data_IF_733045110389
#
_entry.id   IF_733045110389
#
_cell.length_a   1.000
_cell.length_b   1.000
_cell.length_c   1.000
_cell.angle_alpha   90.00
_cell.angle_beta   90.00
_cell.angle_gamma   90.00
#
_symmetry.space_group_name_H-M   'P 1'
#
loop_
_entity.id
_entity.type
_entity.pdbx_description
1 polymer ?
#
# COMPACT_ATOMS: atom_id res chain seq x y z
N UNK A 1 13.20 0.30 16.31
CA UNK A 1 13.70 -0.85 15.12
C UNK A 1 13.55 -2.47 15.48
N UNK A 2 14.02 -2.77 17.01
CA UNK A 2 13.13 -4.41 16.58
C UNK A 2 11.48 -5.15 16.44
N UNK A 3 10.75 -4.20 17.29
CA UNK A 3 9.53 -3.66 16.68
C UNK A 3 9.07 -3.58 15.64
N UNK A 4 9.92 -2.92 14.78
CA UNK A 4 9.11 -3.13 13.27
C UNK A 4 9.46 -4.24 12.49
N UNK A 5 10.34 -4.33 12.81
CA UNK A 5 11.25 -5.77 11.99
C UNK A 5 10.22 -7.39 12.27
N UNK A 6 10.32 -7.26 13.65
CA UNK A 6 8.94 -8.35 14.05
C UNK A 6 7.52 -8.10 13.17
N UNK A 7 6.75 -6.63 13.31
CA UNK A 7 6.13 -7.13 12.62
C UNK A 7 5.91 -7.03 11.06
N UNK A 8 7.48 -6.40 10.71
CA UNK A 8 7.12 -6.97 8.49
C UNK A 8 7.28 -8.42 8.86
N UNK A 9 8.35 -9.05 9.67
CA UNK A 9 8.77 -10.72 9.61
C UNK A 9 7.56 -11.32 10.13
N UNK A 10 6.23 -11.28 10.53
CA UNK A 10 4.93 -11.47 11.06
C UNK A 10 4.00 -11.10 9.91
N UNK A 11 4.19 -10.11 9.06
CA UNK A 11 3.34 -10.05 7.28
C UNK A 11 3.82 -11.18 6.64
N UNK A 12 5.45 -11.26 6.05
CA UNK A 12 5.94 -12.07 5.42
C UNK A 12 5.48 -13.81 5.79
N UNK A 13 5.26 -14.15 7.25
CA UNK A 13 5.13 -15.48 7.45
C UNK A 13 3.80 -15.87 7.90
N UNK A 14 2.68 -14.67 7.50
CA UNK A 14 1.57 -14.50 7.58
C UNK A 14 1.11 -15.40 6.23
N UNK A 15 1.72 -14.24 4.92
CA UNK A 15 1.59 -14.29 4.19
C UNK A 15 2.19 -15.88 2.90
N UNK A 16 3.62 -16.38 3.95
CA UNK A 16 4.08 -17.81 3.57
C UNK A 16 2.76 -18.70 4.11
N UNK A 17 2.39 -18.39 5.33
CA UNK A 17 0.95 -19.12 5.75
C UNK A 17 0.03 -19.46 4.83
N UNK A 18 -0.27 -18.48 4.18
CA UNK A 18 -1.17 -18.27 3.40
C UNK A 18 -0.92 -19.37 2.13
N UNK A 19 0.05 -19.24 1.40
CA UNK A 19 0.98 -19.72 0.46
C UNK A 19 0.78 -21.37 0.36
N UNK A 20 1.29 -21.68 1.97
CA UNK A 20 0.68 -23.16 2.61
C UNK A 20 -0.25 -23.87 2.13
N UNK A 21 -1.96 -23.01 2.88
CA UNK A 21 -2.84 -23.28 2.85
C UNK A 21 -3.44 -23.29 1.54
N UNK A 22 -2.80 -22.09 1.21
CA UNK A 22 -3.75 -22.42 -0.66
C UNK A 22 -2.91 -23.64 -1.40
N UNK A 23 -1.86 -23.84 -1.08
CA UNK A 23 -1.31 -25.42 -1.84
C UNK A 23 -1.73 -26.72 -1.01
N UNK A 24 -1.86 -26.55 -0.10
CA UNK A 24 -2.75 -27.90 0.43
C UNK A 24 -4.10 -27.72 -0.35
N UNK A 25 -4.89 -26.91 -0.18
CA UNK A 25 -6.31 -26.67 -0.80
C UNK A 25 -6.14 -27.42 -1.80
N UNK A 26 -5.29 -27.01 -2.68
CA UNK A 26 -5.51 -27.46 -4.43
C UNK A 26 -4.70 -28.92 -4.30
N UNK A 27 -3.77 -29.57 -3.47
CA UNK A 27 -3.64 -30.68 -3.41
C UNK A 27 -5.40 -31.87 -3.22
N UNK A 28 -5.85 -31.26 -2.36
CA UNK A 28 -6.99 -32.11 -1.77
C UNK A 28 -8.10 -31.96 -2.89
N UNK A 29 -8.04 -30.51 -3.94
CA UNK A 29 -9.31 -30.56 -5.16
C UNK A 29 -8.60 -30.79 -6.01
N UNK A 30 -7.32 -31.27 -6.57
CA UNK A 30 -6.76 -31.51 -7.86
C UNK A 30 -5.66 -32.18 -8.20
N UNK A 31 -5.55 -33.29 -9.16
CA UNK A 31 -4.52 -34.59 -9.46
C UNK A 31 -3.05 -33.29 -9.47
N UNK A 32 -2.27 -33.60 -9.23
CA UNK A 32 -1.17 -32.62 -8.97
C UNK A 32 -0.18 -32.31 -10.02
N UNK A 33 0.03 -32.96 -11.16
CA UNK A 33 0.62 -32.62 -12.20
C UNK A 33 0.24 -31.54 -13.35
N UNK A 34 -1.45 -31.52 -13.33
CA UNK A 34 -1.88 -29.87 -14.21
C UNK A 34 -2.34 -28.78 -13.34
N UNK A 35 -1.62 -28.43 -11.86
CA UNK A 35 -2.27 -27.67 -10.99
C UNK A 35 -1.36 -26.79 -10.85
N UNK A 36 -0.30 -26.52 -11.33
CA UNK A 36 0.68 -25.71 -11.31
C UNK A 36 0.97 -24.75 -12.57
N UNK A 37 0.30 -23.52 -13.01
CA UNK A 37 0.39 -22.62 -13.93
C UNK A 37 1.73 -22.72 -14.41
N UNK A 38 1.65 -22.41 -15.82
CA UNK A 38 3.02 -22.53 -16.50
C UNK A 38 3.77 -20.68 -15.90
N UNK A 39 3.06 -19.88 -15.83
CA UNK A 39 3.75 -18.32 -14.84
C UNK A 39 3.87 -18.58 -13.92
N UNK A 40 3.50 -19.74 -12.75
CA UNK A 40 4.08 -19.88 -11.63
C UNK A 40 5.62 -20.65 -11.97
N UNK A 41 5.80 -21.46 -12.61
CA UNK A 41 6.94 -22.37 -12.80
C UNK A 41 8.35 -21.57 -13.47
N UNK A 42 7.77 -20.49 -14.28
CA UNK A 42 8.49 -19.38 -14.98
C UNK A 42 9.22 -18.46 -14.18
N UNK A 43 8.27 -18.13 -12.97
CA UNK A 43 9.24 -17.16 -12.04
C UNK A 43 9.75 -18.06 -11.02
N UNK A 44 9.99 -19.10 -11.10
CA UNK A 44 10.69 -20.03 -10.25
C UNK A 44 11.84 -20.46 -11.32
N UNK A 45 11.94 -19.82 -12.11
CA UNK A 45 13.20 -20.14 -13.04
C UNK A 45 14.45 -18.82 -12.72
N UNK A 46 15.68 -19.31 -13.10
CA UNK A 46 16.71 -18.34 -13.13
C UNK A 46 16.59 -17.14 -13.78
N UNK A 47 15.73 -17.20 -15.15
CA UNK A 47 15.36 -16.08 -16.10
C UNK A 47 14.86 -15.29 -15.40
N UNK A 48 13.73 -15.43 -14.74
CA UNK A 48 13.00 -14.64 -13.66
C UNK A 48 13.28 -13.74 -12.00
N UNK A 49 15.05 -14.14 -12.23
CA UNK A 49 15.64 -13.68 -10.70
C UNK A 49 16.29 -12.35 -11.96
N UNK A 50 16.69 -12.40 -12.93
CA UNK A 50 17.09 -10.86 -14.00
C UNK A 50 15.90 -10.02 -14.22
N UNK A 51 15.13 -10.61 -14.41
CA UNK A 51 13.72 -10.01 -14.52
C UNK A 51 13.29 -8.90 -13.32
N UNK A 52 13.35 -9.54 -12.22
CA UNK A 52 12.97 -9.20 -10.85
C UNK A 52 13.79 -8.51 -10.48
N UNK A 53 15.64 -8.46 -10.20
CA UNK A 53 16.42 -7.44 -10.45
C UNK A 53 16.26 -6.15 -10.92
N UNK A 54 15.32 -5.97 -12.15
CA UNK A 54 15.41 -4.82 -13.44
C UNK A 54 14.53 -4.21 -12.94
N UNK A 55 13.31 -4.90 -12.44
CA UNK A 55 12.14 -4.45 -11.48
C UNK A 55 12.18 -3.48 -10.15
N UNK A 56 13.52 -4.46 -9.15
CA UNK A 56 13.38 -3.71 -8.13
C UNK A 56 14.22 -2.62 -8.14
N UNK A 57 15.28 -1.88 -9.28
CA UNK A 57 15.88 -1.10 -9.17
C UNK A 57 15.28 0.21 -9.18
N UNK A 58 14.25 0.36 -10.29
CA UNK A 58 13.62 1.90 -10.17
C UNK A 58 11.95 2.05 -8.73
N UNK A 59 11.93 0.62 -8.67
CA UNK A 59 11.40 0.15 -6.92
C UNK A 59 12.26 1.00 -5.72
N UNK A 60 13.58 0.63 -5.72
CA UNK A 60 14.00 1.23 -4.57
C UNK A 60 13.96 2.67 -4.84
N UNK A 61 14.52 3.05 -6.19
CA UNK A 61 14.02 4.53 -6.35
C UNK A 61 12.69 5.63 -5.80
N UNK A 62 11.81 4.22 -6.35
CA UNK A 62 10.65 4.74 -5.65
C UNK A 62 10.14 5.19 -4.13
N UNK A 63 10.97 4.07 -3.52
CA UNK A 63 10.76 4.45 -2.06
C UNK A 63 11.68 5.72 -1.67
N UNK A 64 13.06 5.61 -2.12
CA UNK A 64 13.81 6.83 -1.86
C UNK A 64 13.01 8.23 -2.52
N UNK A 65 12.58 8.62 -2.96
CA UNK A 65 11.45 9.54 -3.05
C UNK A 65 10.06 9.39 -2.22
N UNK A 66 9.58 8.41 -2.34
CA UNK A 66 8.43 8.26 -1.04
C UNK A 66 9.54 9.06 0.47
N UNK A 67 10.14 8.62 0.76
CA UNK A 67 10.34 8.80 2.16
C UNK A 67 10.72 10.43 1.76
N UNK A 68 11.41 10.94 1.40
CA UNK A 68 11.08 12.28 0.89
C UNK A 68 10.27 13.26 1.17
N UNK A 69 8.60 12.80 0.69
CA UNK A 69 7.64 13.27 0.23
C UNK A 69 6.34 12.60 1.92
N UNK A 70 5.96 13.40 2.03
CA UNK A 70 5.25 13.06 3.81
C UNK A 70 3.66 12.08 3.39
N UNK A 71 3.17 12.33 2.15
CA UNK A 71 2.06 12.11 1.91
C UNK A 71 1.50 10.65 1.30
N UNK A 72 3.30 10.06 1.05
CA UNK A 72 2.76 8.81 -0.15
C UNK A 72 4.16 7.58 0.99
N UNK A 73 3.99 7.47 1.36
CA UNK A 73 4.96 6.50 2.59
C UNK A 73 4.41 5.49 2.27
N UNK A 74 3.43 5.61 3.31
CA UNK A 74 2.54 4.22 3.58
C UNK A 74 1.74 3.44 2.25
N UNK A 75 1.22 4.36 1.29
CA UNK A 75 1.42 3.51 0.28
C UNK A 75 1.85 2.66 -0.53
N UNK A 76 3.44 3.29 -0.70
CA UNK A 76 4.65 2.76 -1.43
C UNK A 76 4.82 1.56 -0.83
N UNK A 77 5.04 1.16 0.44
CA UNK A 77 5.00 0.49 1.50
C UNK A 77 3.98 -0.96 1.16
N UNK A 78 2.79 -0.30 0.95
CA UNK A 78 1.63 -1.52 0.83
C UNK A 78 2.00 -1.91 -0.82
N UNK A 79 2.35 -0.96 -1.69
CA UNK A 79 2.28 -1.46 -2.75
C UNK A 79 3.51 -2.77 -3.37
N UNK A 80 4.85 -2.11 -2.67
CA UNK A 80 5.64 -3.33 -2.84
C UNK A 80 5.99 -4.48 -1.91
N UNK A 81 5.14 -4.10 -0.99
CA UNK A 81 4.46 -5.71 0.14
C UNK A 81 3.63 -6.03 -1.02
N UNK A 82 2.74 -5.94 -1.81
CA UNK A 82 1.64 -6.75 -2.75
C UNK A 82 2.82 -7.32 -4.20
N UNK A 83 3.97 -6.24 -4.49
CA UNK A 83 4.91 -6.64 -5.33
C UNK A 83 5.63 -8.24 -5.44
N UNK A 84 5.95 -8.01 -3.83
CA UNK A 84 6.56 -9.08 -2.99
C UNK A 84 5.91 -10.52 -2.42
N UNK A 85 4.44 -10.31 -2.81
CA UNK A 85 3.34 -11.06 -2.28
C UNK A 85 4.07 -12.59 -3.34
N UNK A 86 3.97 -12.55 -4.96
CA UNK A 86 4.03 -13.62 -5.78
C UNK A 86 5.18 -14.21 -5.43
N UNK A 87 6.10 -14.08 -5.22
CA UNK A 87 7.30 -14.76 -5.22
C UNK A 87 7.50 -15.63 -3.90
N UNK A 88 6.75 -14.81 -2.63
CA UNK A 88 6.73 -15.66 -1.61
C UNK A 88 5.35 -16.64 -1.07
N UNK A 89 4.55 -16.18 -1.78
CA UNK A 89 3.70 -17.72 -1.83
C UNK A 89 3.72 -18.02 -2.68
N UNK A 90 4.15 -18.13 -4.07
CA UNK A 90 4.65 -19.23 -4.74
C UNK A 90 5.37 -20.40 -4.41
N UNK A 91 6.48 -19.44 -3.65
CA UNK A 91 7.73 -20.31 -2.44
C UNK A 91 7.03 -21.53 -1.51
N UNK A 92 5.97 -21.04 -0.76
CA UNK A 92 5.33 -21.86 0.08
C UNK A 92 4.26 -23.10 -0.56
N UNK A 93 3.87 -22.29 -1.55
CA UNK A 93 3.09 -22.98 -2.42
C UNK A 93 3.72 -24.51 -3.04
N UNK A 94 5.28 -23.96 -3.36
CA UNK A 94 5.76 -25.50 -4.31
C UNK A 94 7.29 -26.14 -3.16
N UNK A 95 6.62 -25.79 -1.99
CA UNK A 95 7.29 -26.48 -0.68
C UNK A 95 6.26 -27.25 -0.50
N UNK A 96 4.95 -26.79 -0.44
CA UNK A 96 3.52 -27.96 -0.39
C UNK A 96 3.96 -28.60 -0.78
N UNK A 97 4.07 -28.81 -2.50
CA UNK A 97 4.14 -29.90 -3.30
C UNK A 97 5.13 -30.58 -3.52
N UNK A 98 6.37 -30.07 -2.96
CA UNK A 98 7.41 -31.01 -3.05
C UNK A 98 7.48 -32.12 -1.88
N UNK A 99 6.80 -31.46 -0.54
CA UNK A 99 6.80 -32.52 0.51
C UNK A 99 5.76 -33.07 0.74
N UNK A 100 4.93 -32.93 -0.08
CA UNK A 100 3.22 -34.24 -0.21
C UNK A 100 4.59 -35.18 -1.80
N UNK A 101 5.09 -34.68 -2.69
CA UNK A 101 4.97 -35.64 -3.66
C UNK A 101 6.80 -36.89 -2.72
N UNK A 102 7.39 -36.14 -2.04
CA UNK A 102 8.48 -36.76 -1.40
C UNK A 102 8.27 -38.14 -0.99
N UNK A 103 6.94 -38.09 0.01
CA UNK A 103 6.28 -39.07 0.29
C UNK A 103 5.68 -40.22 -0.73
N UNK A 104 5.98 -39.80 -1.68
CA UNK A 104 5.50 -40.34 -3.78
C UNK A 104 6.88 -40.75 -4.15
N UNK A 105 7.70 -40.92 -3.74
CA UNK A 105 9.16 -41.48 -4.53
C UNK A 105 9.56 -41.09 -6.23
N UNK A 106 9.28 -39.62 -6.17
CA UNK A 106 8.78 -39.34 -8.00
C UNK A 106 10.49 -38.71 -7.99
N UNK A 107 11.46 -38.60 -9.08
CA UNK A 107 12.00 -37.91 -9.42
C UNK A 107 11.88 -36.47 -9.87
N UNK A 108 10.62 -35.85 -10.29
CA UNK A 108 10.14 -35.05 -9.81
C UNK A 108 9.72 -33.87 -8.27
N UNK A 109 10.37 -34.60 -7.46
CA UNK A 109 10.42 -34.13 -6.19
C UNK A 109 11.66 -33.05 -6.33
N UNK A 110 12.51 -33.08 -7.05
CA UNK A 110 13.89 -32.18 -6.95
C UNK A 110 13.52 -30.83 -8.12
N UNK A 111 12.45 -31.05 -8.76
CA UNK A 111 12.23 -29.51 -9.58
C UNK A 111 11.41 -28.64 -8.50
N UNK A 112 10.46 -29.19 -7.58
CA UNK A 112 9.03 -28.42 -6.57
C UNK A 112 10.43 -27.76 -5.46
N UNK A 113 11.45 -28.30 -4.86
CA UNK A 113 12.07 -28.19 -3.92
C UNK A 113 13.56 -26.83 -4.15
N UNK A 114 13.64 -27.21 -5.27
CA UNK A 114 14.33 -26.17 -6.50
C UNK A 114 13.95 -24.79 -6.85
N UNK A 115 12.64 -25.04 -7.55
CA UNK A 115 11.89 -23.84 -7.48
C UNK A 115 11.15 -23.05 -6.58
N UNK A 116 11.14 -23.66 -5.47
CA UNK A 116 10.94 -23.24 -3.74
C UNK A 116 11.91 -22.08 -3.44
N UNK A 117 13.08 -22.41 -3.38
CA UNK A 117 14.52 -22.22 -3.12
C UNK A 117 14.65 -21.23 -4.59
N UNK A 118 15.08 -21.18 -5.26
CA UNK A 118 14.87 -20.07 -6.59
C UNK A 118 13.53 -19.11 -6.26
N UNK A 119 12.23 -19.07 -6.08
CA UNK A 119 11.53 -18.42 -5.43
C UNK A 119 11.68 -17.62 -4.14
N UNK A 120 12.13 -18.17 -3.30
CA UNK A 120 12.64 -17.63 -1.72
C UNK A 120 13.87 -16.43 -2.22
N UNK A 121 15.31 -16.99 -3.31
CA UNK A 121 15.78 -16.16 -3.47
C UNK A 121 15.39 -15.08 -4.12
N UNK A 122 14.35 -15.10 -5.17
CA UNK A 122 13.71 -13.95 -5.95
C UNK A 122 13.36 -13.15 -4.67
N UNK A 123 12.26 -13.60 -3.79
CA UNK A 123 11.84 -12.52 -2.72
C UNK A 123 13.05 -11.99 -2.11
N UNK A 124 14.12 -12.78 -1.86
CA UNK A 124 15.12 -11.94 -0.95
C UNK A 124 15.98 -10.67 -1.53
N UNK A 125 16.02 -11.36 -2.80
CA UNK A 125 16.84 -10.53 -3.98
C UNK A 125 16.44 -9.08 -3.94
N UNK A 126 14.90 -9.23 -4.50
CA UNK A 126 14.17 -8.44 -4.67
C UNK A 126 13.99 -7.04 -3.58
N UNK A 127 13.86 -7.94 -2.08
CA UNK A 127 13.97 -7.10 -0.95
C UNK A 127 15.41 -6.62 -0.77
N UNK A 128 16.33 -7.33 -0.81
CA UNK A 128 17.87 -6.49 -0.53
C UNK A 128 18.07 -5.57 -1.94
N UNK A 129 17.84 -5.48 -3.30
CA UNK A 129 17.94 -4.63 -3.96
C UNK A 129 16.98 -3.65 -4.15
N UNK A 130 15.97 -3.48 -3.51
CA UNK A 130 15.31 -2.35 -3.04
C UNK A 130 15.59 -1.38 -2.19
N UNK A 131 16.33 -2.02 -0.94
CA UNK A 131 16.99 -1.55 -0.08
C UNK A 131 18.19 -1.09 -0.58
N UNK A 132 19.14 -1.84 -1.11
CA UNK A 132 20.38 -1.14 -1.83
C UNK A 132 20.01 0.21 -2.79
N UNK A 133 19.19 -0.22 -3.66
CA UNK A 133 19.00 0.99 -4.58
C UNK A 133 18.57 2.06 -3.86
N UNK A 134 17.35 1.73 -2.44
CA UNK A 134 17.03 3.58 -2.33
C UNK A 134 17.87 4.01 -1.33
N UNK A 135 18.88 3.12 -0.83
CA UNK A 135 20.30 3.63 -0.12
C UNK A 135 20.87 4.14 -1.24
N UNK A 136 21.30 3.94 -2.11
CA UNK A 136 22.35 4.75 -3.34
C UNK A 136 21.62 6.05 -3.66
N UNK A 137 19.93 5.80 -3.73
CA UNK A 137 19.28 7.53 -4.30
C UNK A 137 19.44 8.46 -3.43
N UNK A 138 19.47 8.03 -2.23
CA UNK A 138 19.48 9.16 -0.94
C UNK A 138 20.94 9.42 -0.90
N UNK A 139 21.87 8.48 -1.11
CA UNK A 139 23.24 9.32 -1.40
C UNK A 139 23.67 9.86 -2.98
N UNK A 140 22.84 9.70 -3.88
CA UNK A 140 23.32 10.29 -4.91
C UNK A 140 22.66 12.01 -4.27
N UNK A 141 21.09 12.02 -4.35
CA UNK A 141 20.29 12.73 -3.60
C UNK A 141 21.21 14.07 -2.49
N UNK A 142 22.06 13.77 -1.77
CA UNK A 142 22.73 14.06 -0.72
C UNK A 142 21.99 14.81 0.39
N UNK A 143 20.84 14.38 0.44
CA UNK A 143 19.34 14.76 1.26
C UNK A 143 19.86 15.51 2.79
N UNK A 144 20.55 16.34 2.82
CA UNK A 144 20.93 16.75 4.77
C UNK A 144 19.73 17.21 5.02
N UNK A 145 18.42 16.05 5.17
CA UNK A 145 17.09 16.12 5.64
C UNK A 145 16.54 16.65 7.13
N UNK A 146 18.03 17.96 7.60
CA UNK A 146 17.16 18.02 8.65
C UNK A 146 16.63 20.00 8.52
N UNK A 147 16.92 21.27 7.76
CA UNK A 147 16.84 22.36 7.56
C UNK A 147 15.40 22.95 6.90
N UNK A 148 14.74 22.05 6.07
CA UNK A 148 13.55 22.73 5.34
C UNK A 148 12.50 21.97 5.99
N UNK A 149 12.52 21.04 6.55
CA UNK A 149 11.09 20.37 7.71
C UNK A 149 10.90 21.31 8.63
N UNK A 150 11.89 21.78 9.46
CA UNK A 150 11.74 22.93 10.09
C UNK A 150 11.83 24.42 9.97
N UNK A 151 11.93 24.72 9.17
CA UNK A 151 11.81 26.00 8.59
C UNK A 151 10.15 26.08 8.25
N UNK A 152 9.75 25.12 7.38
CA UNK A 152 8.11 25.37 6.98
C UNK A 152 7.23 24.94 8.12
N UNK A 153 7.56 23.91 9.00
CA UNK A 153 6.85 23.67 10.15
C UNK A 153 6.96 24.69 11.43
N UNK A 154 7.88 25.82 11.49
CA UNK A 154 8.03 26.47 12.33
C UNK A 154 7.28 28.07 11.61
N UNK A 155 7.37 28.33 10.18
CA UNK A 155 6.82 29.31 9.54
C UNK A 155 5.02 29.02 10.39
N UNK A 156 4.76 28.15 9.97
CA UNK A 156 3.27 27.63 9.85
C UNK A 156 2.80 27.39 11.07
N UNK A 157 3.67 27.25 12.34
CA UNK A 157 3.21 27.27 13.66
C UNK A 157 3.15 28.71 14.37
N UNK A 158 3.93 29.47 14.14
CA UNK A 158 4.15 31.03 13.90
C UNK A 158 2.67 31.90 13.35
N UNK A 159 2.07 31.69 12.25
CA UNK A 159 1.42 31.77 11.76
C UNK A 159 -0.25 32.13 12.53
N UNK A 160 -0.10 30.51 13.25
CA UNK A 160 -1.18 29.74 13.57
C UNK A 160 -1.62 30.17 15.01
N UNK A 161 -0.40 30.69 15.82
CA UNK A 161 -0.40 31.57 17.11
C UNK A 161 -1.01 32.97 16.97
N UNK A 162 -0.63 33.64 15.82
CA UNK A 162 -0.94 34.87 15.73
C UNK A 162 -2.53 34.82 15.10
N UNK A 163 -2.72 34.15 14.43
CA UNK A 163 -3.99 33.92 14.18
C UNK A 163 -4.91 33.41 15.10
N UNK A 164 -4.87 32.74 16.13
CA UNK A 164 -5.53 32.38 17.63
C UNK A 164 -5.61 33.48 18.58
N UNK A 165 -4.16 34.45 18.78
CA UNK A 165 -4.12 35.59 19.39
C UNK A 165 -5.52 36.63 18.74
N UNK A 166 -5.59 37.01 17.63
CA UNK A 166 -6.34 37.69 17.04
C UNK A 166 -7.84 37.09 17.27
N UNK A 167 -8.08 35.90 16.60
CA UNK A 167 -9.27 34.60 17.66
C UNK A 167 -9.71 35.51 19.23
N UNK A 168 -8.73 35.24 19.96
CA UNK A 168 -9.16 35.57 21.19
C UNK A 168 -8.98 36.59 21.75
N UNK A 169 -8.61 37.67 21.48
CA UNK A 169 -9.11 38.91 21.41
C UNK A 169 -10.65 39.39 21.03
N UNK A 170 -11.00 38.63 20.19
CA UNK A 170 -12.11 38.75 19.47
C UNK A 170 -13.66 38.81 20.84
N UNK A 171 -13.71 39.72 21.58
CA UNK A 171 -15.10 39.36 22.18
C UNK A 171 -15.65 39.84 21.30
N UNK A 172 -16.41 38.58 21.15
CA UNK A 172 -17.80 37.86 20.52
C UNK A 172 -18.96 38.45 20.92
N UNK A 173 -19.88 39.54 20.73
CA UNK A 173 -20.95 39.73 20.84
C UNK A 173 -21.94 39.16 20.74
N UNK A 174 -22.44 38.45 21.89
CA UNK A 174 -23.24 37.66 22.04
C UNK A 174 -24.86 37.98 21.47
N UNK A 175 -24.66 38.41 20.11
CA UNK A 175 -26.09 38.67 19.79
C UNK A 175 -26.96 37.65 20.24
N UNK A 176 -27.62 37.95 21.45
CA UNK A 176 -29.26 37.36 21.88
C UNK A 176 -30.45 37.41 21.13
N UNK A 177 -30.19 36.51 19.96
CA UNK A 177 -31.35 37.00 18.54
C UNK A 177 -32.48 36.34 19.49
N UNK A 178 -33.55 37.45 19.99
CA UNK A 178 -34.94 36.42 20.55
C UNK A 178 -35.35 36.25 18.71
N UNK A 179 -35.99 35.05 18.61
CA UNK A 179 -36.70 34.34 17.75
C UNK A 179 -38.16 35.25 17.37
N UNK A 180 -37.96 36.29 16.78
CA UNK A 180 -38.83 37.45 16.47
C UNK A 180 -40.13 36.42 14.47
N UNK A 181 -41.06 35.55 15.36
CA UNK A 181 -41.99 34.86 14.56
C UNK A 181 -42.43 35.68 13.07
N UNK A 182 -41.97 37.01 12.85
CA UNK A 182 -42.79 38.01 11.45
C UNK A 182 -41.70 38.30 10.62
N UNK A 183 -40.95 37.23 9.85
CA UNK A 183 -39.94 37.37 8.53
C UNK A 183 -40.74 36.57 7.31
N UNK A 184 -41.98 36.16 7.74
CA UNK A 184 -42.43 35.28 6.22
C UNK A 184 -43.09 36.52 5.69
N UNK A 185 -42.08 37.04 4.63
CA UNK A 185 -42.67 38.01 3.76
C UNK A 185 -41.18 39.26 3.49
N UNK A 186 -40.06 38.59 2.38
CA UNK A 186 -40.06 39.64 0.92
C UNK A 186 -38.57 39.09 0.29
N UNK A 187 -38.56 38.40 -0.04
CA UNK A 187 -37.42 37.76 -1.56
C UNK A 187 -37.62 38.69 -2.68
N UNK A 188 -37.20 39.84 -3.20
CA UNK A 188 -37.31 40.69 -3.85
C UNK A 188 -37.10 40.10 -5.26
N UNK A 189 -37.73 40.49 -6.23
CA UNK A 189 -38.60 39.40 -7.43
C UNK A 189 -37.30 39.42 -8.75
N UNK A 190 -36.07 39.95 -8.56
CA UNK A 190 -35.27 40.11 -9.22
C UNK A 190 -34.32 39.64 -9.39
N UNK A 191 -33.84 37.88 -8.90
CA UNK A 191 -32.97 36.79 -9.21
C UNK A 191 -34.29 35.74 -10.12
N UNK A 192 -35.25 35.74 -10.61
CA UNK A 192 -35.64 34.63 -11.17
C UNK A 192 -35.22 34.34 -12.36
N UNK A 193 -34.16 33.56 -12.62
CA UNK A 193 -34.01 32.68 -13.71
C UNK A 193 -34.64 32.06 -14.07
N UNK A 194 -34.77 31.70 -15.39
CA UNK A 194 -36.21 30.88 -15.73
C UNK A 194 -36.86 29.30 -15.43
N UNK A 195 -37.40 29.36 -14.75
CA UNK A 195 -37.97 28.02 -14.26
C UNK A 195 -38.66 27.12 -15.82
N UNK A 196 -37.72 25.85 -16.11
CA UNK A 196 -38.36 25.06 -16.94
C UNK A 196 -39.62 24.62 -15.85
N UNK A 197 -40.93 24.21 -16.71
CA UNK A 197 -42.05 24.12 -16.99
C UNK A 197 -42.48 22.02 -16.52
N UNK A 198 -43.23 21.75 -15.59
CA UNK A 198 -43.83 20.61 -15.49
C UNK A 198 -42.73 20.15 -14.40
N UNK A 199 -43.11 18.80 -13.59
CA UNK A 199 -44.49 19.14 -12.81
C UNK A 199 -44.47 18.11 -11.61
N UNK A 200 -45.48 19.06 -10.79
CA UNK A 200 -46.07 18.33 -9.55
C UNK A 200 -45.47 17.93 -8.39
N UNK A 201 -45.51 18.63 -7.34
CA UNK A 201 -45.24 17.89 -6.02
C UNK A 201 -46.69 17.59 -5.67
N UNK A 202 -46.97 16.05 -5.64
CA UNK A 202 -47.92 15.65 -4.86
C UNK A 202 -47.55 14.72 -3.56
N UNK A 203 -47.52 14.66 -2.75
CA UNK A 203 -48.14 14.40 -1.25
C UNK A 203 -49.44 13.20 -0.99
N UNK A 204 -49.14 13.05 0.24
CA UNK A 204 -50.07 11.30 0.37
C UNK A 204 -49.78 10.38 0.08
N UNK A 205 -50.08 9.52 0.63
CA UNK A 205 -50.26 9.10 1.78
C UNK A 205 -49.23 8.25 3.06
#
# INVERSE_FOLDING_TARGET
MIKSIRNELAGVLLTFCVGILAGTFNLLDYDTDDTLTGEMKSRAEVSGLVAGAVVAAPSGIGVALSVANTNVNSLVGVAISAALLPPIVNSALLLVYGLYRTNVNDEKDNEYYVGSLISIGLFLMNWILIFVFSMITFHVKGLKGKELVQSKWSDASFHNHEAFNLAGNMQVPLLEGKENPDTKQRMPASEMGPRTPGEKRMINC
#
